data_IF_436035135020
#
_entry.id   IF_436035135020
#
_cell.length_a   1.000
_cell.length_b   1.000
_cell.length_c   1.000
_cell.angle_alpha   90.00
_cell.angle_beta   90.00
_cell.angle_gamma   90.00
#
_symmetry.space_group_name_H-M   'P 1'
#
loop_
_entity.id
_entity.type
_entity.pdbx_description
1 polymer ?
#
# COMPACT_ATOMS: atom_id res chain seq x y z
N UNK A 1 -7.37 62.21 -30.40
CA UNK A 1 -6.38 61.22 -31.24
C UNK A 1 -5.20 60.49 -30.67
N UNK A 2 -4.71 60.77 -29.49
CA UNK A 2 -3.39 60.05 -29.06
C UNK A 2 -4.47 59.31 -28.15
N UNK A 3 -5.40 58.82 -27.28
CA UNK A 3 -6.03 58.05 -26.50
C UNK A 3 -6.53 56.89 -26.77
N UNK A 4 -7.04 57.12 -28.28
CA UNK A 4 -7.40 55.89 -29.33
C UNK A 4 -6.13 54.91 -29.79
N UNK A 5 -5.31 55.71 -30.37
CA UNK A 5 -3.93 55.14 -30.75
C UNK A 5 -3.29 54.27 -29.23
N UNK A 6 -3.60 54.42 -28.28
CA UNK A 6 -2.76 53.96 -27.16
C UNK A 6 -3.73 53.00 -26.53
N UNK A 7 -4.70 53.24 -26.37
CA UNK A 7 -5.50 51.94 -25.91
C UNK A 7 -5.48 50.47 -27.51
N UNK A 8 -6.26 50.84 -28.75
CA UNK A 8 -5.44 50.48 -29.42
C UNK A 8 -4.29 49.26 -29.29
N UNK A 9 -2.99 50.01 -29.01
CA UNK A 9 -1.96 49.21 -28.54
C UNK A 9 -1.72 48.58 -27.54
N UNK A 10 -2.78 49.00 -26.32
CA UNK A 10 -2.31 48.18 -25.12
C UNK A 10 -3.90 46.86 -25.36
N UNK A 11 -4.68 46.45 -26.72
CA UNK A 11 -5.38 45.63 -26.80
C UNK A 11 -5.11 44.51 -27.86
N UNK A 12 -3.72 45.43 -28.72
CA UNK A 12 -3.27 44.24 -29.44
C UNK A 12 -2.07 43.80 -28.56
N UNK A 13 -1.31 44.07 -27.59
CA UNK A 13 -0.45 43.13 -26.53
C UNK A 13 -1.56 42.15 -25.77
N UNK A 14 -2.48 43.15 -25.42
CA UNK A 14 -3.26 42.13 -24.17
C UNK A 14 -3.45 40.66 -25.09
N UNK A 15 -4.29 41.21 -26.43
CA UNK A 15 -4.23 39.68 -27.50
C UNK A 15 -3.04 38.47 -28.17
N UNK A 16 -1.88 39.74 -27.88
CA UNK A 16 -0.81 38.96 -28.33
C UNK A 16 -0.33 37.87 -27.32
N UNK A 17 -0.43 38.68 -25.98
CA UNK A 17 0.11 37.98 -24.91
C UNK A 17 -0.89 36.82 -24.12
N UNK A 18 -1.92 37.01 -24.38
CA UNK A 18 -3.12 35.86 -24.70
C UNK A 18 -2.75 34.69 -25.45
N UNK A 19 -2.45 35.24 -26.91
CA UNK A 19 -2.22 34.49 -27.66
C UNK A 19 -1.12 32.83 -27.74
N UNK A 20 -0.12 34.13 -26.98
CA UNK A 20 1.13 33.55 -26.27
C UNK A 20 1.15 32.55 -25.06
N UNK A 21 0.16 32.78 -24.21
CA UNK A 21 -0.36 31.90 -22.96
C UNK A 21 -0.84 30.73 -23.61
N UNK A 22 -1.88 30.78 -24.87
CA UNK A 22 -2.70 29.66 -24.80
C UNK A 22 -1.66 28.70 -25.90
N UNK A 23 -0.84 29.19 -26.61
CA UNK A 23 0.27 28.42 -27.41
C UNK A 23 1.16 27.77 -26.25
N UNK A 24 1.88 28.40 -25.39
CA UNK A 24 2.48 27.60 -25.18
C UNK A 24 1.58 26.61 -23.89
N UNK A 25 0.78 27.07 -23.68
CA UNK A 25 -0.63 25.90 -23.11
C UNK A 25 -0.74 24.00 -23.65
N UNK A 26 -0.94 24.84 -24.67
CA UNK A 26 -0.98 23.65 -26.00
C UNK A 26 -0.07 22.97 -26.56
N UNK A 27 1.24 23.95 -26.29
CA UNK A 27 2.36 22.41 -26.30
C UNK A 27 2.65 22.29 -25.44
N UNK A 28 2.75 22.00 -24.24
CA UNK A 28 2.81 21.66 -23.27
C UNK A 28 2.08 19.84 -23.01
N UNK A 29 0.69 20.33 -23.40
CA UNK A 29 -0.07 19.34 -23.66
C UNK A 29 0.47 18.53 -24.80
N UNK A 30 0.77 19.02 -25.84
CA UNK A 30 0.69 18.00 -27.11
C UNK A 30 2.42 17.18 -26.54
N UNK A 31 3.02 18.06 -26.00
CA UNK A 31 4.00 17.11 -25.41
C UNK A 31 4.60 16.00 -24.31
N UNK A 32 2.72 16.10 -23.97
CA UNK A 32 2.95 14.92 -23.05
C UNK A 32 2.06 13.96 -23.88
N UNK A 33 1.34 14.13 -24.65
CA UNK A 33 0.87 13.01 -25.70
C UNK A 33 1.76 12.32 -26.36
N UNK A 34 2.89 12.79 -26.55
CA UNK A 34 3.64 11.94 -27.36
C UNK A 34 4.82 11.12 -26.34
N UNK A 35 4.48 11.46 -24.80
CA UNK A 35 5.05 10.56 -23.84
C UNK A 35 4.22 9.05 -24.12
N UNK A 36 5.42 7.98 -23.22
CA UNK A 36 4.79 7.14 -22.90
C UNK A 36 3.92 7.35 -21.52
N UNK A 37 2.32 6.33 -21.19
CA UNK A 37 1.76 7.02 -20.47
C UNK A 37 2.12 6.51 -19.01
N UNK A 38 2.37 6.93 -18.19
CA UNK A 38 2.63 7.04 -16.37
C UNK A 38 2.07 6.05 -15.77
N UNK A 39 0.48 5.90 -16.18
CA UNK A 39 -0.35 5.32 -15.10
C UNK A 39 -0.56 3.85 -15.20
N UNK A 40 -0.29 3.45 -14.73
CA UNK A 40 -0.51 1.43 -14.07
C UNK A 40 -2.24 1.09 -14.73
N UNK A 41 -1.96 0.28 -15.62
CA UNK A 41 -3.38 -0.35 -15.56
C UNK A 41 -3.87 -1.27 -14.75
N UNK A 42 -3.89 -0.99 -13.38
CA UNK A 42 -4.73 -1.83 -12.59
C UNK A 42 -6.39 -2.60 -12.94
N UNK A 43 -6.17 -3.60 -12.89
CA UNK A 43 -5.87 -4.79 -12.18
C UNK A 43 -4.73 -5.40 -12.92
N UNK A 44 -4.69 -5.45 -14.41
CA UNK A 44 -3.98 -6.23 -15.06
C UNK A 44 -2.33 -5.55 -14.81
N UNK A 45 -2.16 -4.88 -14.52
CA UNK A 45 -0.34 -4.06 -14.03
C UNK A 45 -0.70 -3.93 -12.90
N UNK A 46 0.26 -4.69 -12.39
CA UNK A 46 0.51 -4.54 -10.58
C UNK A 46 1.70 -4.22 -10.49
N UNK A 47 1.92 -3.18 -9.55
CA UNK A 47 4.01 -2.60 -8.83
C UNK A 47 4.17 -3.57 -8.47
N UNK A 48 5.35 -4.06 -8.71
CA UNK A 48 6.18 -5.50 -7.25
C UNK A 48 6.11 -4.03 -6.23
N UNK A 49 6.00 -4.49 -5.03
CA UNK A 49 6.48 -3.81 -3.70
C UNK A 49 7.85 -3.42 -3.36
N UNK A 50 8.34 -3.05 -2.84
CA UNK A 50 9.32 -2.85 -2.11
C UNK A 50 9.87 -4.32 -1.21
N UNK A 51 10.85 -4.25 -0.31
CA UNK A 51 11.14 -4.99 0.44
C UNK A 51 10.78 -4.85 1.61
N UNK A 52 10.82 -3.47 1.63
CA UNK A 52 10.47 -3.10 2.92
C UNK A 52 8.94 -2.75 2.89
N UNK A 53 8.32 -3.15 2.09
CA UNK A 53 6.81 -3.32 2.63
C UNK A 53 5.85 -3.81 3.20
N UNK A 54 5.36 -3.02 3.84
CA UNK A 54 3.99 -3.18 4.93
C UNK A 54 3.27 -4.10 4.55
N UNK A 55 2.81 -5.01 4.02
CA UNK A 55 1.29 -5.07 3.74
C UNK A 55 0.91 -6.57 4.53
N UNK A 56 -0.04 -7.34 4.32
CA UNK A 56 -0.42 -8.17 4.96
C UNK A 56 0.34 -8.94 6.16
N UNK A 57 -0.11 -9.04 7.49
CA UNK A 57 0.58 -9.73 8.14
C UNK A 57 1.03 -11.69 8.10
N UNK A 58 1.66 -12.39 8.08
CA UNK A 58 1.91 -13.63 7.69
C UNK A 58 2.03 -13.87 9.44
N UNK A 59 1.25 -14.85 9.74
CA UNK A 59 1.73 -16.04 11.08
C UNK A 59 1.81 -17.48 10.92
N UNK A 60 2.86 -17.44 11.53
CA UNK A 60 3.33 -19.28 11.64
C UNK A 60 3.01 -19.61 12.90
N UNK A 61 2.06 -20.40 12.49
CA UNK A 61 1.23 -21.04 14.04
C UNK A 61 2.61 -22.07 14.87
N UNK A 62 3.42 -23.01 14.43
CA UNK A 62 4.29 -23.79 14.58
C UNK A 62 5.20 -23.09 15.68
N UNK A 63 5.87 -21.48 15.42
CA UNK A 63 7.05 -21.12 15.55
C UNK A 63 6.59 -20.21 17.15
N UNK A 64 4.82 -20.14 17.38
CA UNK A 64 4.46 -19.24 18.30
C UNK A 64 4.52 -20.07 19.50
N UNK A 65 5.16 -19.11 20.82
CA UNK A 65 5.35 -19.75 21.82
C UNK A 65 3.91 -19.12 22.87
N UNK A 66 3.25 -18.12 22.09
CA UNK A 66 1.97 -17.48 23.48
C UNK A 66 2.66 -16.60 23.83
N UNK A 67 3.57 -15.77 23.70
CA UNK A 67 4.56 -14.73 24.89
C UNK A 67 3.89 -13.47 25.11
N UNK A 68 2.61 -13.21 24.07
CA UNK A 68 2.31 -11.93 24.20
C UNK A 68 2.98 -10.66 23.80
N UNK A 69 4.29 -10.50 23.74
CA UNK A 69 4.96 -9.69 23.17
C UNK A 69 4.67 -9.13 22.18
N UNK A 70 3.89 -9.08 20.95
CA UNK A 70 3.35 -8.56 19.84
C UNK A 70 1.86 -7.78 20.60
N UNK A 71 0.87 -8.33 21.39
CA UNK A 71 0.24 -7.89 22.02
C UNK A 71 1.05 -6.05 22.75
N UNK A 72 1.26 -6.60 23.49
CA UNK A 72 2.41 -5.41 24.39
C UNK A 72 2.80 -4.37 23.88
N UNK A 73 3.70 -4.70 22.32
CA UNK A 73 4.54 -3.69 21.21
C UNK A 73 3.63 -3.12 20.20
N UNK A 74 2.05 -3.53 20.36
CA UNK A 74 1.69 -3.06 19.55
C UNK A 74 0.79 -1.40 20.20
N UNK A 75 0.52 0.09 19.44
CA UNK A 75 0.04 0.67 20.38
C UNK A 75 -1.33 0.76 20.62
N UNK A 76 -2.09 -0.33 19.90
CA UNK A 76 -3.66 -0.37 19.77
C UNK A 76 -3.99 -1.55 21.01
N UNK A 77 -2.93 -2.18 21.21
CA UNK A 77 -3.08 -3.74 21.92
C UNK A 77 -3.90 -4.32 20.71
N UNK A 78 -3.64 -4.45 19.43
CA UNK A 78 -5.10 -5.40 18.76
C UNK A 78 -4.61 -6.77 18.98
N UNK A 79 -3.57 -7.44 18.56
CA UNK A 79 -3.21 -8.92 18.53
C UNK A 79 -4.25 -9.50 19.80
N UNK A 80 -5.06 -10.51 19.32
CA UNK A 80 -5.47 -11.17 20.69
C UNK A 80 -5.10 -13.01 20.21
N UNK A 81 -4.29 -13.17 21.57
CA UNK A 81 -3.49 -14.40 21.50
C UNK A 81 -4.44 -15.23 22.85
N UNK A 82 -5.20 -16.25 21.95
CA UNK A 82 -5.75 -16.97 22.89
C UNK A 82 -4.78 -18.76 23.17
N UNK A 83 -5.08 -18.58 24.19
CA UNK A 83 -3.89 -19.86 25.13
C UNK A 83 -4.49 -20.65 26.07
N UNK A 84 -4.28 -21.87 26.37
CA UNK A 84 -4.50 -22.28 27.31
C UNK A 84 -2.94 -23.38 28.16
N UNK A 85 -2.97 -23.21 29.51
CA UNK A 85 -1.76 -24.02 30.34
C UNK A 85 -2.48 -25.36 30.05
N UNK A 86 -1.33 -26.18 29.62
CA UNK A 86 -1.26 -27.94 29.45
C UNK A 86 -0.66 -27.47 30.55
N UNK A 87 -1.75 -28.79 31.25
CA UNK A 87 -1.97 -29.49 33.27
C UNK A 87 -0.38 -30.29 33.14
N UNK A 88 -0.21 -31.54 32.29
CA UNK A 88 0.48 -32.02 32.31
C UNK A 88 2.61 -31.35 32.09
N UNK A 89 2.46 -30.73 30.90
CA UNK A 89 3.28 -29.97 30.29
C UNK A 89 3.83 -28.83 31.13
N UNK A 90 2.57 -28.14 31.64
CA UNK A 90 3.13 -26.54 32.12
C UNK A 90 3.02 -25.86 31.36
N UNK A 91 3.13 -25.92 29.96
CA UNK A 91 3.54 -24.83 28.87
C UNK A 91 2.33 -24.64 28.54
N UNK A 92 2.27 -23.09 28.01
CA UNK A 92 1.23 -22.50 27.51
C UNK A 92 0.88 -23.49 25.81
N UNK A 93 -0.39 -23.54 25.49
CA UNK A 93 -0.52 -24.04 24.68
C UNK A 93 -1.68 -22.98 23.68
N UNK A 94 -1.18 -22.56 22.90
CA UNK A 94 -1.63 -21.18 21.69
C UNK A 94 -2.99 -21.99 20.92
N UNK A 95 -4.44 -21.56 21.28
CA UNK A 95 -5.58 -22.39 20.57
C UNK A 95 -5.67 -21.14 19.32
N UNK A 96 -5.72 -19.95 19.73
CA UNK A 96 -6.01 -19.17 18.57
C UNK A 96 -5.23 -17.72 18.59
N UNK A 97 -4.85 -16.97 17.01
CA UNK A 97 -4.13 -15.82 17.12
C UNK A 97 -5.10 -14.91 16.21
N UNK A 98 -5.28 -13.57 16.22
CA UNK A 98 -6.52 -13.04 15.57
C UNK A 98 -6.00 -11.64 15.47
N UNK A 99 -5.76 -11.22 14.74
CA UNK A 99 -5.78 -9.57 14.04
C UNK A 99 -6.61 -9.20 13.58
N UNK A 100 -7.54 -8.20 13.45
CA UNK A 100 -8.47 -7.18 13.00
C UNK A 100 -8.00 -6.51 11.83
N UNK A 101 -7.70 -6.89 10.34
CA UNK A 101 -6.73 -5.48 9.53
C UNK A 101 -7.76 -4.73 9.15
N UNK A 102 -9.31 -4.55 9.89
CA UNK A 102 -10.17 -3.26 9.54
C UNK A 102 -9.41 -2.18 10.37
N UNK A 103 -8.28 -2.11 11.39
CA UNK A 103 -8.15 -1.53 12.77
C UNK A 103 -6.83 -1.37 12.62
N UNK A 104 -5.99 -2.72 12.15
CA UNK A 104 -4.24 -2.35 12.45
C UNK A 104 -4.01 -1.36 11.12
N UNK A 105 -3.22 -0.88 12.20
CA UNK A 105 -2.15 0.59 11.45
C UNK A 105 -1.02 -0.45 10.90
N UNK A 106 -1.00 -1.11 10.74
CA UNK A 106 0.47 -1.83 9.48
C UNK A 106 1.99 -1.53 10.16
N UNK A 107 2.08 -1.16 11.45
CA UNK A 107 3.25 -0.45 11.85
C UNK A 107 4.32 -1.26 11.96
N UNK A 108 4.71 -2.68 11.87
CA UNK A 108 5.42 -3.24 11.77
C UNK A 108 5.76 -4.15 13.21
N UNK A 109 5.47 -3.45 14.07
CA UNK A 109 6.09 -3.66 15.75
C UNK A 109 5.66 -4.96 16.49
N UNK A 110 4.62 -5.68 16.16
CA UNK A 110 4.72 -7.03 16.16
C UNK A 110 5.47 -8.31 15.99
N UNK A 111 6.14 -7.71 14.52
CA UNK A 111 6.83 -8.12 13.94
C UNK A 111 8.57 -7.96 14.28
N UNK A 112 9.16 -7.10 14.18
CA UNK A 112 10.14 -6.60 14.52
C UNK A 112 9.98 -7.17 16.33
N UNK A 113 9.64 -7.46 17.35
CA UNK A 113 9.90 -7.84 18.44
C UNK A 113 9.32 -9.30 18.84
N UNK A 114 9.04 -10.15 17.87
CA UNK A 114 8.77 -11.24 18.08
C UNK A 114 9.88 -11.94 18.33
N UNK A 115 10.06 -12.50 19.11
CA UNK A 115 11.23 -13.58 19.72
C UNK A 115 11.44 -14.62 19.15
N UNK A 116 11.00 -15.61 18.09
CA UNK A 116 10.37 -16.58 17.30
C UNK A 116 10.45 -16.12 16.05
N UNK A 117 10.09 -14.90 15.47
CA UNK A 117 10.25 -14.95 13.91
C UNK A 117 8.54 -15.42 13.77
N UNK A 118 7.97 -15.94 14.19
CA UNK A 118 6.41 -16.27 13.43
C UNK A 118 5.62 -15.33 13.11
N UNK A 119 5.98 -14.08 13.17
CA UNK A 119 4.97 -13.18 12.25
C UNK A 119 6.24 -12.26 11.15
N UNK A 120 5.43 -12.20 9.74
CA UNK A 120 5.90 -11.62 8.64
C UNK A 120 5.56 -10.51 8.00
N UNK A 121 6.00 -9.83 7.74
CA UNK A 121 5.23 -8.88 6.67
C UNK A 121 5.38 -9.14 5.49
N UNK A 122 4.40 -9.36 4.82
CA UNK A 122 3.95 -9.70 3.02
C UNK A 122 4.08 -8.45 2.01
N UNK A 123 3.79 -8.84 1.28
CA UNK A 123 4.01 -8.12 -0.20
C UNK A 123 2.11 -8.21 -0.20
N UNK A 124 1.04 -8.51 0.11
CA UNK A 124 -0.18 -8.60 -0.20
C UNK A 124 -0.79 -6.71 0.48
N UNK A 125 -1.13 -6.66 -0.55
CA UNK A 125 -2.01 -5.16 0.12
C UNK A 125 -3.44 -5.46 -0.39
N UNK A 126 -4.01 -6.32 -0.89
CA UNK A 126 -5.36 -6.67 -1.27
C UNK A 126 -5.94 -6.87 -0.15
N UNK A 127 -6.74 -6.17 0.57
CA UNK A 127 -7.09 -6.53 1.85
C UNK A 127 -8.86 -5.90 1.10
N UNK A 128 -9.01 -5.25 0.53
CA UNK A 128 -10.42 -4.64 0.66
C UNK A 128 -11.43 -5.85 1.10
N UNK A 129 -12.75 -5.41 1.39
CA UNK A 129 -13.98 -6.45 1.63
C UNK A 129 -15.16 -5.62 1.92
N UNK A 130 -16.32 -6.17 1.86
CA UNK A 130 -17.49 -5.44 1.71
C UNK A 130 -18.23 -5.67 3.06
N UNK A 131 -17.57 -6.21 4.17
CA UNK A 131 -17.92 -6.38 5.32
C UNK A 131 -16.68 -6.47 5.95
N UNK A 132 -16.87 -5.07 7.30
CA UNK A 132 -15.63 -5.26 7.87
C UNK A 132 -15.23 -6.41 8.94
N UNK A 133 -16.23 -7.20 9.15
CA UNK A 133 -16.51 -8.38 9.87
C UNK A 133 -15.12 -9.07 9.36
N UNK A 134 -14.86 -9.69 7.80
CA UNK A 134 -14.22 -10.19 7.41
C UNK A 134 -12.56 -9.75 7.56
N UNK A 135 -12.75 -8.75 8.08
CA UNK A 135 -11.43 -8.65 7.90
C UNK A 135 -10.56 -9.12 9.47
N UNK A 136 -11.20 -9.33 10.12
CA UNK A 136 -10.57 -9.99 11.69
C UNK A 136 -10.33 -11.89 11.10
N UNK A 137 -9.02 -11.74 11.03
CA UNK A 137 -8.30 -12.74 10.25
C UNK A 137 -8.19 -13.69 11.48
N UNK A 138 -8.17 -14.78 11.56
CA UNK A 138 -8.00 -15.84 12.60
C UNK A 138 -6.45 -16.62 12.56
N UNK A 139 -5.86 -17.16 13.19
CA UNK A 139 -4.83 -17.63 12.83
C UNK A 139 -4.75 -19.06 11.42
N UNK A 140 -5.92 -19.17 10.62
CA UNK A 140 -5.74 -19.97 9.73
C UNK A 140 -5.94 -19.31 8.24
N UNK A 141 -6.67 -17.81 8.60
CA UNK A 141 -6.44 -16.67 7.70
C UNK A 141 -4.83 -16.14 7.68
N UNK A 142 -4.44 -16.13 8.75
CA UNK A 142 -3.10 -15.38 9.03
C UNK A 142 -1.78 -16.45 8.20
N UNK A 143 -2.25 -17.75 8.37
CA UNK A 143 -1.35 -18.55 8.15
C UNK A 143 -1.44 -18.73 6.32
N UNK A 144 -2.30 -18.49 6.00
CA UNK A 144 -2.54 -18.48 3.93
C UNK A 144 -0.95 -17.96 4.22
N UNK A 145 -0.65 -18.87 2.96
CA UNK A 145 0.71 -17.86 2.20
C UNK A 145 0.06 -16.84 1.41
N UNK A 146 1.06 -16.09 1.31
CA UNK A 146 0.44 -14.77 0.46
C UNK A 146 0.77 -14.86 -0.81
N UNK A 147 -0.01 -14.15 -1.84
CA UNK A 147 -0.15 -13.95 -3.10
C UNK A 147 1.24 -12.89 -3.51
N UNK A 148 1.94 -13.82 -3.92
CA UNK A 148 3.13 -12.60 -4.42
C UNK A 148 2.25 -12.16 -5.83
N UNK A 149 3.01 -10.58 -6.35
CA UNK A 149 3.05 -9.92 -7.66
C UNK A 149 3.48 -10.89 -8.92
N UNK A 150 4.52 -11.46 -8.40
CA UNK A 150 5.39 -12.33 -9.24
C UNK A 150 5.07 -13.26 -9.45
N UNK A 151 4.39 -14.14 -8.78
CA UNK A 151 3.87 -15.46 -8.87
C UNK A 151 2.63 -15.30 -9.67
N UNK A 152 1.47 -14.05 -10.00
CA UNK A 152 0.29 -14.19 -10.47
C UNK A 152 0.12 -14.44 -11.93
N UNK A 153 -0.17 -15.54 -12.58
CA UNK A 153 0.02 -15.69 -13.82
C UNK A 153 -0.68 -14.70 -14.85
N UNK A 154 -1.98 -13.72 -14.01
CA UNK A 154 -2.52 -13.20 -14.88
C UNK A 154 -2.05 -11.47 -14.71
N UNK A 155 -1.43 -10.92 -13.84
CA UNK A 155 -1.18 -9.83 -13.71
C UNK A 155 0.40 -9.65 -14.71
N UNK A 156 0.65 -8.55 -15.06
CA UNK A 156 2.23 -8.14 -15.86
C UNK A 156 2.93 -7.02 -14.45
N UNK A 157 4.13 -7.90 -14.10
CA UNK A 157 4.41 -7.16 -12.83
C UNK A 157 5.42 -6.01 -13.19
N UNK A 158 4.88 -5.13 -12.93
CA UNK A 158 5.80 -3.94 -13.23
C UNK A 158 7.01 -3.61 -11.98
N UNK A 159 8.53 -3.72 -12.30
CA UNK A 159 9.54 -3.44 -10.72
C UNK A 159 9.43 -1.25 -10.71
N UNK A 160 9.29 -0.58 -11.65
CA UNK A 160 9.16 0.46 -12.03
C UNK A 160 8.53 1.65 -12.62
N UNK A 161 7.92 2.29 -11.84
CA UNK A 161 7.78 3.18 -13.20
C UNK A 161 8.01 4.40 -13.69
N UNK A 162 8.72 4.03 -14.94
CA UNK A 162 9.60 4.09 -15.59
C UNK A 162 9.32 5.81 -15.69
N UNK A 163 9.75 6.53 -15.18
CA UNK A 163 9.79 7.93 -14.53
C UNK A 163 10.96 8.80 -15.51
N UNK A 164 10.67 8.26 -17.02
CA UNK A 164 11.51 9.43 -18.11
C UNK A 164 12.35 10.32 -17.79
N UNK A 165 13.23 10.86 -17.02
CA UNK A 165 13.42 12.70 -17.02
C UNK A 165 12.84 13.46 -18.12
N UNK A 166 12.46 14.72 -17.92
CA UNK A 166 12.12 15.56 -18.95
C UNK A 166 13.03 16.00 -19.81
#
# INVERSE_FOLDING_TARGET
MFGFLKQVGDYTRDAVDAARNLTQGLSVTFDHMKRRPVTVQYPYEKLIPSERYRGRIHYEFDKCIACEVCVRVCPINLPVVDWVMNKETKKKELRNYSIDFGVCIFCGNCVEYCPTNCLSMTEEYELAAFDRHSLNYDNVALGRLPTSVTTDPSVQPLRELVYLPA
#
